data_IF_069836452644
#
_entry.id   IF_069836452644
#
_cell.length_a   1.000
_cell.length_b   1.000
_cell.length_c   1.000
_cell.angle_alpha   90.00
_cell.angle_beta   90.00
_cell.angle_gamma   90.00
#
_symmetry.space_group_name_H-M   'P 1'
#
loop_
_entity.id
_entity.type
_entity.pdbx_description
1 polymer ?
#
# COMPACT_ATOMS: atom_id res chain seq x y z
N UNK A 1 -24.47 -35.45 -43.20
CA UNK A 1 -23.66 -34.20 -42.35
C UNK A 1 -24.28 -34.28 -41.23
N UNK A 2 -23.54 -33.98 -40.29
CA UNK A 2 -23.45 -34.17 -38.92
C UNK A 2 -22.99 -32.10 -38.38
N UNK A 3 -23.74 -32.16 -37.83
CA UNK A 3 -23.54 -30.50 -37.46
C UNK A 3 -23.71 -30.76 -35.76
N UNK A 4 -22.14 -30.34 -35.61
CA UNK A 4 -21.86 -30.50 -34.13
C UNK A 4 -22.22 -28.89 -33.21
N UNK A 5 -22.83 -28.48 -32.42
CA UNK A 5 -23.28 -27.28 -31.96
C UNK A 5 -22.36 -26.87 -30.73
N UNK A 6 -21.50 -25.41 -31.04
CA UNK A 6 -20.14 -25.03 -30.63
C UNK A 6 -20.93 -24.38 -29.40
N UNK A 7 -21.19 -25.10 -27.96
CA UNK A 7 -21.57 -24.13 -26.61
C UNK A 7 -20.42 -23.60 -26.39
N UNK A 8 -20.50 -21.57 -26.18
CA UNK A 8 -20.09 -20.74 -26.06
C UNK A 8 -19.73 -20.91 -24.62
N UNK A 9 -19.26 -21.35 -23.90
CA UNK A 9 -18.84 -21.23 -22.48
C UNK A 9 -18.80 -19.73 -22.18
N UNK A 10 -19.74 -18.71 -21.66
CA UNK A 10 -20.04 -17.80 -21.08
C UNK A 10 -18.88 -17.66 -19.53
N UNK A 11 -17.65 -17.46 -19.89
CA UNK A 11 -16.63 -17.05 -18.92
C UNK A 11 -17.46 -15.91 -17.77
N UNK A 12 -18.08 -16.26 -16.84
CA UNK A 12 -18.44 -14.68 -16.18
C UNK A 12 -17.16 -14.58 -15.26
N UNK A 13 -16.91 -12.84 -15.74
CA UNK A 13 -15.44 -12.17 -14.90
C UNK A 13 -16.20 -12.11 -13.87
N UNK A 14 -16.18 -12.47 -12.21
CA UNK A 14 -16.72 -11.97 -11.27
C UNK A 14 -15.04 -10.93 -10.86
N UNK A 15 -15.87 -9.80 -10.95
CA UNK A 15 -15.02 -8.45 -10.36
C UNK A 15 -14.61 -8.20 -8.86
N UNK A 16 -13.94 -8.65 -8.47
CA UNK A 16 -12.80 -9.08 -6.69
C UNK A 16 -13.53 -7.82 -6.44
N UNK A 17 -14.08 -7.31 -5.59
CA UNK A 17 -13.98 -5.83 -4.82
C UNK A 17 -12.23 -5.76 -4.94
N UNK A 18 -12.07 -4.47 -5.35
CA UNK A 18 -10.62 -3.99 -5.57
C UNK A 18 -9.82 -3.76 -4.19
N UNK A 19 -10.15 -4.00 -3.11
CA UNK A 19 -9.34 -3.58 -1.67
C UNK A 19 -9.40 -4.28 -0.63
N UNK A 20 -9.55 -5.98 -1.15
CA UNK A 20 -8.82 -6.99 0.06
C UNK A 20 -8.04 -7.63 -0.52
N UNK A 21 -6.98 -7.66 -0.87
CA UNK A 21 -5.89 -8.33 -1.07
C UNK A 21 -5.24 -8.79 0.02
N UNK A 22 -5.54 -9.88 0.52
CA UNK A 22 -4.55 -10.47 1.80
C UNK A 22 -3.64 -11.61 1.52
N UNK A 23 -2.31 -11.31 2.11
CA UNK A 23 -1.48 -12.22 1.61
C UNK A 23 -0.54 -12.80 2.95
N UNK A 24 -0.23 -13.90 2.75
CA UNK A 24 0.61 -14.51 4.31
C UNK A 24 2.10 -14.53 3.58
N UNK A 25 2.93 -14.13 4.26
CA UNK A 25 4.47 -14.70 4.31
C UNK A 25 4.68 -14.96 5.44
N UNK A 26 5.42 -16.08 5.77
CA UNK A 26 5.54 -17.03 6.75
C UNK A 26 4.27 -16.65 8.27
N UNK A 27 4.58 -16.37 9.11
CA UNK A 27 3.16 -15.67 10.28
C UNK A 27 3.21 -14.34 9.99
N UNK A 28 3.51 -13.61 8.54
CA UNK A 28 3.11 -12.28 8.63
C UNK A 28 1.83 -12.34 7.46
N UNK A 29 0.55 -11.89 8.21
CA UNK A 29 -0.82 -11.45 7.11
C UNK A 29 -0.09 -9.83 6.62
N UNK A 30 -0.53 -10.03 5.17
CA UNK A 30 -0.78 -8.03 5.27
C UNK A 30 -1.73 -7.77 4.40
N UNK A 31 -2.51 -6.88 4.68
CA UNK A 31 -4.00 -6.69 4.06
C UNK A 31 -3.98 -5.42 3.49
N UNK A 32 -4.74 -4.91 2.69
CA UNK A 32 -5.86 -3.72 2.17
C UNK A 32 -4.61 -2.86 1.63
N UNK A 33 -3.32 -3.75 0.63
CA UNK A 33 -2.05 -2.50 0.13
C UNK A 33 -2.95 -1.85 -0.92
N UNK A 34 -2.26 -0.35 -0.28
CA UNK A 34 -3.41 0.78 -1.54
C UNK A 34 -1.97 1.71 -1.81
N UNK A 35 -2.61 2.39 -2.91
CA UNK A 35 -1.36 3.29 -3.46
C UNK A 35 -2.44 4.88 -3.60
N UNK A 36 -1.66 5.95 -3.24
CA UNK A 36 -2.84 7.41 -3.49
C UNK A 36 -2.65 7.79 -4.95
N UNK A 37 -3.31 8.27 -5.36
CA UNK A 37 -3.80 8.72 -6.50
C UNK A 37 -3.02 10.05 -6.50
N UNK A 38 -2.33 10.55 -7.74
CA UNK A 38 -1.51 12.22 -7.58
C UNK A 38 -1.88 12.43 -8.75
N UNK A 39 -2.20 14.30 -8.57
CA UNK A 39 -2.01 15.27 -9.97
C UNK A 39 -1.09 14.87 -10.52
N UNK A 40 -1.15 15.23 -11.93
CA UNK A 40 0.07 15.42 -13.26
C UNK A 40 1.35 15.92 -12.54
N UNK A 41 2.21 15.14 -13.20
CA UNK A 41 4.08 15.91 -12.70
C UNK A 41 4.24 15.65 -10.71
N UNK A 42 3.26 14.92 -10.18
CA UNK A 42 3.52 14.70 -8.74
C UNK A 42 5.04 13.88 -8.67
N UNK A 43 6.48 14.74 -7.83
CA UNK A 43 7.37 13.58 -7.97
C UNK A 43 7.08 12.66 -6.90
N UNK A 44 6.00 12.61 -6.31
CA UNK A 44 5.72 11.44 -4.90
C UNK A 44 4.46 10.47 -5.12
N UNK A 45 4.37 9.69 -4.50
CA UNK A 45 3.33 9.20 -4.09
C UNK A 45 3.14 8.38 -2.22
N UNK A 46 2.36 8.20 -1.61
CA UNK A 46 1.81 7.22 -0.82
C UNK A 46 1.28 5.93 -0.91
N UNK A 47 2.00 5.10 -0.15
CA UNK A 47 1.62 3.72 -0.32
C UNK A 47 1.34 3.22 0.85
N UNK A 48 0.58 1.94 1.05
CA UNK A 48 -0.32 2.26 2.70
C UNK A 48 -0.33 0.39 2.18
N UNK A 49 -0.70 0.05 3.71
CA UNK A 49 -1.23 -1.59 4.32
C UNK A 49 -1.33 -1.52 5.51
N UNK A 50 -1.75 -2.50 6.15
CA UNK A 50 -1.15 -3.34 7.02
C UNK A 50 -0.79 -4.70 7.30
N UNK A 51 0.09 -5.01 8.18
CA UNK A 51 0.67 -5.59 8.75
C UNK A 51 0.67 -6.03 9.95
N UNK A 52 0.15 -8.06 9.91
CA UNK A 52 -0.10 -8.60 11.22
C UNK A 52 0.97 -9.70 11.30
N UNK A 53 1.98 -9.21 12.54
CA UNK A 53 2.66 -10.49 12.93
C UNK A 53 2.16 -11.61 14.11
N UNK A 54 1.65 -13.01 13.22
CA UNK A 54 0.74 -13.71 14.23
C UNK A 54 1.95 -14.65 14.71
N UNK A 55 3.54 -14.19 14.60
CA UNK A 55 4.37 -15.55 15.02
C UNK A 55 4.70 -14.97 16.74
N UNK A 56 5.27 -15.75 16.84
CA UNK A 56 6.13 -15.90 18.34
C UNK A 56 7.22 -14.72 18.23
N UNK A 57 8.15 -13.99 17.13
CA UNK A 57 9.42 -13.42 17.13
C UNK A 57 8.83 -12.34 16.58
N UNK A 58 9.95 -11.16 16.65
CA UNK A 58 9.79 -9.60 15.89
C UNK A 58 10.11 -9.25 14.93
N UNK A 59 9.11 -8.51 13.57
CA UNK A 59 10.17 -8.97 12.20
C UNK A 59 10.40 -7.54 12.02
N UNK A 60 10.92 -6.89 10.76
CA UNK A 60 11.09 -5.55 10.22
C UNK A 60 10.90 -5.38 8.76
N UNK A 61 10.21 -4.33 8.68
CA UNK A 61 9.96 -4.26 7.24
C UNK A 61 11.14 -3.15 6.95
N UNK A 62 12.06 -3.78 6.27
CA UNK A 62 13.35 -2.97 5.85
C UNK A 62 13.61 -2.20 4.59
N UNK A 63 12.47 -2.68 3.58
CA UNK A 63 12.58 -2.04 1.87
C UNK A 63 10.85 -2.41 1.03
N UNK A 64 10.37 -1.51 0.49
CA UNK A 64 10.11 -1.67 -0.73
C UNK A 64 10.76 -1.29 -2.11
N UNK A 65 9.87 -1.96 -2.86
CA UNK A 65 10.38 -1.59 -4.64
C UNK A 65 8.79 -1.91 -5.34
N UNK A 66 9.22 -1.41 -6.59
CA UNK A 66 7.53 -1.34 -7.49
C UNK A 66 8.66 -1.84 -8.80
N UNK A 67 7.97 -3.04 -9.13
CA UNK A 67 8.66 -4.25 -9.74
C UNK A 67 8.45 -3.28 -11.75
N UNK A 68 7.30 -2.84 -11.86
CA UNK A 68 7.22 -2.31 -13.22
C UNK A 68 7.68 -0.87 -13.04
N UNK A 69 8.43 -0.22 -12.52
CA UNK A 69 8.92 1.40 -12.60
C UNK A 69 8.37 2.36 -12.58
N UNK A 70 7.44 2.53 -12.11
CA UNK A 70 6.57 4.00 -11.84
C UNK A 70 6.91 4.42 -10.66
N UNK A 71 7.96 3.82 -9.83
CA UNK A 71 8.71 4.78 -9.37
C UNK A 71 10.53 4.26 -9.11
N UNK A 72 11.59 5.61 -9.17
CA UNK A 72 12.80 4.93 -8.87
C UNK A 72 13.18 4.16 -7.75
N UNK A 73 12.30 5.13 -5.97
CA UNK A 73 12.59 4.04 -5.06
C UNK A 73 11.48 4.54 -4.46
N UNK A 74 11.52 3.23 -3.52
CA UNK A 74 10.63 3.09 -2.41
C UNK A 74 11.40 2.99 -0.58
N UNK A 75 10.81 4.36 0.05
CA UNK A 75 11.14 4.83 1.21
C UNK A 75 10.62 4.47 1.92
N UNK A 76 10.65 3.83 3.26
CA UNK A 76 10.07 3.98 4.25
C UNK A 76 9.78 5.19 5.70
N UNK A 77 8.65 6.10 5.33
CA UNK A 77 8.61 7.28 5.95
C UNK A 77 7.77 7.32 7.10
N UNK A 78 7.59 7.96 8.23
CA UNK A 78 6.48 8.49 9.39
C UNK A 78 6.54 10.32 9.24
N UNK A 79 5.59 10.35 9.78
CA UNK A 79 5.24 11.38 10.26
C UNK A 79 6.00 12.38 11.61
N UNK A 80 6.42 13.07 11.41
CA UNK A 80 7.30 13.63 12.76
C UNK A 80 6.96 14.71 12.94
N UNK A 81 6.70 15.85 14.07
CA UNK A 81 6.51 17.00 13.83
C UNK A 81 8.04 17.97 14.52
N UNK A 82 8.74 18.53 13.60
CA UNK A 82 10.00 19.33 13.59
C UNK A 82 9.21 20.80 14.50
N UNK A 83 9.40 20.75 15.87
CA UNK A 83 8.48 22.22 16.35
C UNK A 83 7.28 22.20 16.11
N UNK A 84 6.72 23.06 15.59
CA UNK A 84 5.22 23.19 14.97
C UNK A 84 4.99 22.72 13.62
N UNK A 85 6.24 22.25 12.96
CA UNK A 85 5.99 21.66 11.84
C UNK A 85 5.68 20.41 11.52
N UNK A 86 4.50 19.85 11.11
CA UNK A 86 4.57 18.09 10.65
C UNK A 86 5.38 18.13 9.44
N UNK A 87 6.65 17.05 9.04
CA UNK A 87 7.35 16.55 8.19
C UNK A 87 7.07 14.63 8.41
N UNK A 88 7.28 14.51 6.87
CA UNK A 88 7.82 13.33 6.61
C UNK A 88 9.19 13.03 6.78
N UNK A 89 9.59 12.35 7.85
CA UNK A 89 10.84 11.53 8.12
C UNK A 89 10.93 9.83 7.37
N UNK A 90 11.92 9.95 6.45
CA UNK A 90 12.58 8.56 6.51
C UNK A 90 12.31 7.66 7.68
N UNK A 91 12.71 6.54 8.09
CA UNK A 91 12.83 5.36 8.97
C UNK A 91 13.76 4.74 8.52
N UNK A 92 15.38 5.16 9.01
CA UNK A 92 16.29 4.47 9.31
C UNK A 92 16.34 2.92 9.36
N UNK A 93 16.40 2.24 9.71
CA UNK A 93 16.86 0.68 9.64
C UNK A 93 15.27 -0.10 9.83
N UNK A 94 14.24 0.65 8.98
CA UNK A 94 13.07 -0.03 9.09
C UNK A 94 11.67 -0.06 9.74
N UNK A 95 10.87 -0.75 9.75
CA UNK A 95 9.73 -0.64 10.68
C UNK A 95 9.36 -1.39 11.46
N UNK A 96 9.53 -1.77 12.76
CA UNK A 96 9.18 -2.73 13.46
C UNK A 96 8.05 -3.66 13.27
N UNK A 97 7.72 -4.95 13.09
CA UNK A 97 5.99 -5.31 13.49
C UNK A 97 6.25 -6.53 14.58
N UNK A 98 6.28 -5.96 15.91
CA UNK A 98 6.43 -6.91 16.81
C UNK A 98 5.43 -8.02 16.91
N UNK A 99 5.68 -9.30 17.68
CA UNK A 99 4.88 -10.32 17.80
C UNK A 99 3.74 -10.44 18.24
N UNK A 100 2.71 -10.73 17.79
CA UNK A 100 1.33 -10.50 18.06
C UNK A 100 0.29 -9.31 17.81
N UNK A 101 1.37 -8.23 17.08
CA UNK A 101 1.20 -7.15 16.85
C UNK A 101 0.62 -6.52 15.63
N UNK A 102 -0.27 -5.82 15.32
CA UNK A 102 -0.76 -4.89 14.36
C UNK A 102 -0.24 -3.95 13.80
N UNK A 103 0.67 -3.61 12.86
CA UNK A 103 1.04 -2.17 12.53
C UNK A 103 0.55 -1.89 11.27
N UNK A 104 -0.41 -0.44 11.28
CA UNK A 104 -0.90 -0.25 10.29
C UNK A 104 0.09 1.67 9.24
N UNK A 105 0.08 1.11 8.18
CA UNK A 105 1.00 2.02 7.96
C UNK A 105 -0.54 2.86 6.85
N UNK A 106 -0.95 4.13 7.11
CA UNK A 106 -1.85 5.16 6.78
C UNK A 106 -1.33 6.41 6.74
N UNK A 107 -2.24 7.31 5.95
CA UNK A 107 -2.19 8.72 5.84
C UNK A 107 -1.80 9.31 7.33
N UNK A 108 -1.19 10.47 7.59
CA UNK A 108 -0.81 10.92 8.69
C UNK A 108 0.32 10.00 9.88
N UNK A 109 0.34 8.65 9.45
CA UNK A 109 1.62 7.89 10.17
C UNK A 109 2.41 6.93 9.06
N UNK A 110 2.84 5.88 10.00
CA UNK A 110 3.80 5.34 9.38
C UNK A 110 3.38 5.31 7.40
N UNK A 111 4.29 5.03 6.96
CA UNK A 111 3.74 4.91 4.82
C UNK A 111 4.72 4.42 3.99
N UNK A 112 4.51 3.78 3.01
CA UNK A 112 5.69 3.80 1.89
C UNK A 112 5.60 4.91 1.06
N UNK A 113 7.09 5.36 1.10
CA UNK A 113 6.95 6.45 -0.21
C UNK A 113 7.58 6.47 -1.11
N UNK A 114 6.86 6.83 -2.41
CA UNK A 114 7.32 6.12 -4.17
C UNK A 114 8.06 7.17 -4.00
N UNK A 115 8.75 7.18 -4.65
CA UNK A 115 10.13 8.07 -5.03
C UNK A 115 10.33 8.56 -6.33
N UNK A 116 10.38 10.22 -7.61
CA UNK A 116 10.77 10.20 -8.41
C UNK A 116 9.94 9.14 -9.59
N UNK A 117 8.39 9.31 -9.60
CA UNK A 117 7.20 9.08 -9.89
C UNK A 117 7.49 9.10 -11.91
N UNK A 118 7.34 8.07 -12.23
CA UNK A 118 7.60 8.26 -13.96
C UNK A 118 6.45 8.98 -14.71
N UNK A 119 4.99 8.62 -13.58
CA UNK A 119 4.12 9.08 -14.08
C UNK A 119 2.80 9.44 -13.70
N UNK A 120 1.66 9.91 -13.63
CA UNK A 120 0.81 10.19 -12.57
C UNK A 120 0.54 9.05 -12.26
N UNK A 121 -0.04 8.18 -11.06
CA UNK A 121 -1.29 7.37 -10.64
C UNK A 121 -2.16 7.97 -10.58
N UNK A 122 -2.88 6.71 -11.26
CA UNK A 122 -4.91 7.20 -11.97
C UNK A 122 -5.08 5.89 -10.77
N UNK A 123 -6.42 6.91 -10.03
CA UNK A 123 -7.19 5.53 -9.29
C UNK A 123 -8.08 5.13 -10.51
N UNK A 124 -8.14 3.61 -10.02
CA UNK A 124 -8.51 2.28 -10.82
C UNK A 124 -7.44 1.23 -11.69
N UNK A 125 -6.34 2.24 -11.41
CA UNK A 125 -5.38 1.42 -11.99
C UNK A 125 -4.40 0.40 -10.80
N UNK A 126 -3.40 -0.10 -10.77
CA UNK A 126 -2.75 -1.11 -9.92
C UNK A 126 -1.39 -1.42 -10.35
N UNK A 127 -0.85 -1.19 -8.79
CA UNK A 127 0.88 -1.67 -9.25
C UNK A 127 1.45 -2.39 -8.34
N UNK A 128 2.14 -3.46 -9.00
CA UNK A 128 2.69 -4.24 -8.17
C UNK A 128 3.81 -4.18 -7.62
N UNK A 129 4.33 -4.11 -5.94
CA UNK A 129 5.24 -3.62 -4.91
C UNK A 129 5.25 -5.23 -4.38
N UNK A 130 6.65 -4.98 -4.22
CA UNK A 130 7.28 -6.37 -3.42
C UNK A 130 8.15 -5.13 -1.95
N UNK A 131 7.66 -6.25 -1.14
CA UNK A 131 7.76 -5.63 0.57
C UNK A 131 9.46 -6.59 0.99
N UNK A 132 10.17 -5.97 1.68
CA UNK A 132 11.15 -7.42 2.10
C UNK A 132 11.00 -7.19 3.81
N UNK A 133 10.79 -8.10 4.15
CA UNK A 133 11.47 -8.02 5.98
C UNK A 133 12.37 -8.98 5.81
N UNK A 134 12.95 -8.37 7.01
CA UNK A 134 14.40 -8.70 7.39
C UNK A 134 14.19 -10.07 7.54
N UNK A 135 13.26 -11.12 8.47
CA UNK A 135 13.13 -12.33 8.54
C UNK A 135 12.11 -13.18 7.80
N UNK A 136 10.98 -12.54 7.46
CA UNK A 136 10.02 -13.42 6.64
C UNK A 136 10.31 -13.31 5.10
N UNK A 137 11.62 -12.35 4.79
CA UNK A 137 11.66 -12.56 3.31
C UNK A 137 10.68 -11.61 2.54
N UNK A 138 10.50 -12.15 1.43
CA UNK A 138 10.14 -11.14 0.38
C UNK A 138 8.80 -11.62 -0.08
N UNK A 139 7.80 -10.42 -0.48
CA UNK A 139 6.25 -10.56 -0.79
C UNK A 139 5.88 -9.88 -1.25
N UNK A 140 5.11 -9.83 -2.93
CA UNK A 140 5.23 -9.01 -3.76
C UNK A 140 3.33 -9.12 -3.61
N UNK A 141 2.58 -7.68 -3.77
CA UNK A 141 1.51 -7.41 -3.67
C UNK A 141 1.12 -7.21 -5.04
N UNK A 142 -0.22 -6.57 -5.36
CA UNK A 142 -0.82 -5.96 -6.21
C UNK A 142 -1.30 -4.67 -5.22
N UNK A 143 -1.11 -3.74 -5.69
CA UNK A 143 -1.39 -2.19 -4.64
C UNK A 143 -2.28 -1.29 -5.79
N UNK A 144 -3.25 -1.75 -5.32
CA UNK A 144 -4.70 -0.50 -6.44
C UNK A 144 -4.43 0.86 -5.25
N UNK A 145 -4.44 1.69 -6.89
CA UNK A 145 -4.52 3.23 -6.76
C UNK A 145 -6.08 3.65 -6.46
N UNK A 146 -6.20 4.69 -5.68
CA UNK A 146 -7.70 4.93 -4.61
C UNK A 146 -6.70 6.64 -4.53
N UNK A 147 -8.57 7.26 -4.72
CA UNK A 147 -8.36 8.25 -4.20
C UNK A 147 -8.28 8.58 -2.45
N UNK A 148 -7.68 9.59 -2.36
CA UNK A 148 -7.72 9.85 -0.89
C UNK A 148 -8.48 9.91 0.20
N UNK A 149 -9.89 9.77 -0.11
CA UNK A 149 -11.65 9.89 0.03
C UNK A 149 -11.27 8.04 0.39
N UNK A 150 -10.96 7.58 -0.35
CA UNK A 150 -11.42 5.93 -0.54
C UNK A 150 -10.10 5.52 0.15
N UNK A 151 -9.10 5.80 0.48
CA UNK A 151 -7.67 5.21 1.68
C UNK A 151 -8.37 5.88 2.97
N UNK A 152 -8.94 7.16 3.14
CA UNK A 152 -9.49 7.11 4.65
C UNK A 152 -10.93 6.48 4.79
N UNK A 153 -11.58 6.16 3.94
CA UNK A 153 -12.97 5.39 4.52
C UNK A 153 -12.48 3.45 4.64
N UNK A 154 -11.50 3.78 4.29
CA UNK A 154 -10.78 1.90 4.04
C UNK A 154 -9.75 2.11 5.78
N UNK A 155 -9.48 2.94 5.52
CA UNK A 155 -8.66 3.24 7.19
C UNK A 155 -9.63 3.30 8.59
N UNK A 156 -10.92 4.13 8.34
CA UNK A 156 -11.50 4.58 9.18
C UNK A 156 -11.76 5.71 9.67
N UNK A 157 -10.94 6.76 8.49
CA UNK A 157 -10.89 7.90 9.25
C UNK A 157 -11.05 9.23 8.06
N UNK A 158 -12.84 8.34 8.11
CA UNK A 158 -13.68 9.06 7.17
C UNK A 158 -13.89 10.59 8.00
N UNK A 159 -13.50 10.99 9.28
CA UNK A 159 -13.61 12.11 9.74
C UNK A 159 -13.09 13.10 10.44
N UNK A 160 -11.42 13.28 10.00
CA UNK A 160 -10.79 14.11 9.96
C UNK A 160 -9.96 14.97 8.98
N UNK A 161 -11.26 16.08 9.23
CA UNK A 161 -11.37 17.01 7.74
C UNK A 161 -9.79 17.76 8.20
N UNK A 162 -9.40 17.60 7.12
CA UNK A 162 -7.90 18.00 6.58
C UNK A 162 -8.36 19.63 6.08
N UNK A 163 -9.41 20.52 6.66
CA UNK A 163 -10.12 21.78 6.53
C UNK A 163 -9.34 22.68 7.99
N UNK A 164 -8.68 22.58 8.70
CA UNK A 164 -7.80 23.40 9.92
C UNK A 164 -6.41 22.86 9.79
N UNK A 165 -6.02 23.44 9.06
CA UNK A 165 -4.49 24.07 8.99
C UNK A 165 -4.84 25.55 8.59
N UNK A 166 -5.29 26.71 9.50
CA UNK A 166 -5.46 27.80 8.74
C UNK A 166 -5.62 28.82 9.78
N UNK A 167 -5.02 29.43 10.79
CA UNK A 167 -5.03 30.68 11.71
C UNK A 167 -5.54 31.58 10.17
#
# INVERSE_FOLDING_TARGET
MRIFPILAALTLAVALPAGAQTTTLGDLTLDAPMLRDTPPNAPVAGGFLTVTNNGEADDTLISAATIDGIAGEVQLHRMEMDGDVMKMAQVDGGIEIPAGATVTLMPGGLHLMLMGLTGPLEAGTSHPVTLIFENAGEVTMDFPVMTLAEIRAATGEAGMDAGKMGN
#
